data_IF_963060314962
#
_entry.id   IF_963060314962
#
_cell.length_a   1.000
_cell.length_b   1.000
_cell.length_c   1.000
_cell.angle_alpha   90.00
_cell.angle_beta   90.00
_cell.angle_gamma   90.00
#
_symmetry.space_group_name_H-M   'P 1'
#
loop_
_entity.id
_entity.type
_entity.pdbx_description
1 polymer ?
#
# COMPACT_ATOMS: atom_id res chain seq x y z
N UNK A 1 5.68 8.92 24.87
CA UNK A 1 5.11 7.70 23.66
C UNK A 1 6.22 8.54 22.81
N UNK A 2 6.82 7.90 22.27
CA UNK A 2 8.20 8.09 21.58
C UNK A 2 7.45 8.32 19.48
N UNK A 3 8.57 8.34 19.29
CA UNK A 3 7.94 8.75 17.77
C UNK A 3 8.27 7.45 17.01
N UNK A 4 8.70 6.41 17.22
CA UNK A 4 8.80 4.96 16.96
C UNK A 4 7.04 4.17 17.64
N UNK A 5 6.72 4.40 18.55
CA UNK A 5 5.34 4.09 19.09
C UNK A 5 4.57 4.53 18.14
N UNK A 6 4.21 5.94 17.54
CA UNK A 6 3.12 6.42 16.74
C UNK A 6 3.62 5.77 15.31
N UNK A 7 4.61 5.53 15.07
CA UNK A 7 4.90 5.08 13.64
C UNK A 7 4.40 3.40 13.58
N UNK A 8 4.57 2.60 14.44
CA UNK A 8 3.49 1.51 14.56
C UNK A 8 2.74 0.96 14.75
N UNK A 9 1.87 2.60 15.70
CA UNK A 9 0.48 2.64 15.65
C UNK A 9 -0.18 3.04 14.47
N UNK A 10 0.27 3.79 13.45
CA UNK A 10 -0.31 3.82 12.23
C UNK A 10 -0.15 2.79 11.36
N UNK A 11 0.76 2.32 11.00
CA UNK A 11 0.86 1.10 10.55
C UNK A 11 0.45 -0.01 11.09
N UNK A 12 -0.17 -0.19 11.99
CA UNK A 12 -0.80 -1.18 12.86
C UNK A 12 -2.78 -1.16 12.41
N UNK A 13 -2.67 0.06 12.22
CA UNK A 13 -3.87 0.64 11.89
C UNK A 13 -4.30 0.86 10.50
N UNK A 14 -3.45 0.89 9.51
CA UNK A 14 -3.50 0.30 8.32
C UNK A 14 -3.84 -0.77 7.90
N UNK A 15 -2.94 -1.98 8.43
CA UNK A 15 -3.47 -3.40 8.37
C UNK A 15 -5.11 -3.39 9.02
N UNK A 16 -5.32 -3.00 10.11
CA UNK A 16 -6.84 -3.47 10.66
C UNK A 16 -7.99 -2.44 9.29
N UNK A 17 -7.53 -1.40 8.88
CA UNK A 17 -8.44 -0.76 7.86
C UNK A 17 -8.75 -1.29 6.70
N UNK A 18 -7.33 -2.14 6.08
CA UNK A 18 -7.50 -3.26 4.73
C UNK A 18 -8.56 -4.36 5.27
N UNK A 19 -8.26 -4.54 6.62
CA UNK A 19 -8.79 -5.88 7.08
C UNK A 19 -10.18 -5.49 6.77
N UNK A 20 -10.65 -4.54 7.51
CA UNK A 20 -12.15 -3.88 7.45
C UNK A 20 -12.63 -3.68 6.24
N UNK A 21 -12.22 -2.84 5.05
CA UNK A 21 -12.61 -2.90 3.93
C UNK A 21 -12.50 -4.19 3.55
N UNK A 22 -12.06 -5.62 3.03
CA UNK A 22 -12.11 -7.09 2.45
C UNK A 22 -12.80 -7.52 3.11
N UNK A 23 -13.64 -7.09 4.98
CA UNK A 23 -15.22 -7.34 5.56
C UNK A 23 -16.47 -6.97 4.46
N UNK A 24 -15.94 -5.71 4.46
CA UNK A 24 -17.45 -4.75 3.77
C UNK A 24 -17.09 -5.00 2.26
N UNK A 25 -16.44 -5.26 1.50
CA UNK A 25 -16.32 -5.96 0.37
C UNK A 25 -17.20 -6.98 0.30
N UNK A 26 -16.98 -8.49 1.29
CA UNK A 26 -17.43 -9.94 1.44
C UNK A 26 -19.43 -9.53 1.95
N UNK A 27 -19.37 -8.30 2.32
CA UNK A 27 -21.16 -7.67 3.01
C UNK A 27 -21.79 -7.20 1.75
N UNK A 28 -20.89 -7.19 0.66
CA UNK A 28 -21.54 -6.39 -0.27
C UNK A 28 -21.56 -4.39 -0.01
N UNK A 29 -20.79 -4.28 1.39
CA UNK A 29 -20.61 -2.57 1.22
C UNK A 29 -20.00 -1.86 0.45
N UNK A 30 -19.91 -1.70 -0.68
CA UNK A 30 -19.63 -1.20 -1.54
C UNK A 30 -19.02 0.68 -1.14
N UNK A 31 -19.83 1.37 -0.95
CA UNK A 31 -19.76 2.75 -0.51
C UNK A 31 -19.35 2.82 0.85
N UNK A 32 -19.40 2.00 1.51
CA UNK A 32 -18.55 1.43 3.05
C UNK A 32 -16.82 1.43 2.61
N UNK A 33 -17.04 0.34 2.07
CA UNK A 33 -15.78 0.02 1.98
C UNK A 33 -15.18 1.03 0.98
N UNK A 34 -14.80 1.91 0.35
CA UNK A 34 -14.36 3.22 -0.46
C UNK A 34 -14.35 3.79 0.85
N UNK A 35 -14.89 4.32 1.80
CA UNK A 35 -14.72 4.90 2.33
C UNK A 35 -13.46 5.11 3.28
N UNK A 36 -13.42 3.76 4.19
CA UNK A 36 -12.59 2.83 5.14
C UNK A 36 -11.16 3.02 3.76
N UNK A 37 -11.11 2.65 2.43
CA UNK A 37 -10.26 2.37 1.55
C UNK A 37 -9.46 3.90 2.09
N UNK A 38 -10.01 4.94 2.01
CA UNK A 38 -9.81 6.17 1.76
C UNK A 38 -8.81 6.56 2.83
N UNK A 39 -9.30 6.45 3.92
CA UNK A 39 -9.26 6.71 5.36
C UNK A 39 -7.84 5.99 5.47
N UNK A 40 -7.59 4.68 5.20
CA UNK A 40 -6.40 4.33 4.75
C UNK A 40 -5.39 4.34 4.10
N UNK A 41 -5.56 4.85 2.89
CA UNK A 41 -4.74 6.03 1.95
C UNK A 41 -4.11 7.17 2.92
N UNK A 42 -4.91 8.09 3.89
CA UNK A 42 -4.43 9.08 4.25
C UNK A 42 -3.78 8.40 5.17
N UNK A 43 -3.88 7.25 6.28
CA UNK A 43 -3.25 6.85 7.51
C UNK A 43 -1.93 6.67 6.57
N UNK A 44 -1.66 6.05 5.39
CA UNK A 44 -0.79 5.00 4.96
C UNK A 44 0.35 6.46 4.69
N UNK A 45 -0.46 7.65 3.73
CA UNK A 45 0.76 9.18 3.59
C UNK A 45 1.02 9.88 4.52
N UNK A 46 0.66 8.84 5.91
CA UNK A 46 1.14 9.93 7.06
C UNK A 46 2.41 9.23 7.70
N UNK A 47 3.14 8.06 7.15
CA UNK A 47 3.60 7.49 7.38
C UNK A 47 5.10 8.05 7.10
N UNK A 48 5.86 8.28 8.11
CA UNK A 48 7.02 9.41 8.55
C UNK A 48 8.45 8.50 7.40
N UNK A 49 8.67 6.78 7.46
CA UNK A 49 8.80 6.01 7.02
C UNK A 49 9.11 5.92 5.69
N UNK A 50 9.93 6.01 4.33
CA UNK A 50 9.84 6.09 3.44
C UNK A 50 9.20 4.55 3.08
N UNK A 51 10.15 3.21 3.01
CA UNK A 51 10.01 2.09 3.53
C UNK A 51 8.42 1.49 3.72
N UNK A 52 8.03 2.17 4.83
CA UNK A 52 6.93 1.48 5.50
C UNK A 52 5.96 2.50 4.81
N UNK A 53 5.59 3.23 4.37
CA UNK A 53 4.86 4.28 3.19
C UNK A 53 4.84 3.31 2.05
N UNK A 54 6.03 3.65 1.52
CA UNK A 54 5.30 2.56 0.54
C UNK A 54 4.63 1.10 0.38
N UNK A 55 5.22 0.25 1.45
CA UNK A 55 4.74 -0.87 1.43
C UNK A 55 2.98 -0.58 2.48
N UNK A 56 2.85 0.07 2.94
CA UNK A 56 1.03 0.70 3.50
C UNK A 56 0.60 0.74 2.09
N UNK A 57 0.76 1.66 1.16
CA UNK A 57 0.59 2.48 0.07
C UNK A 57 -0.07 1.02 -0.72
N UNK A 58 0.92 0.16 -1.20
CA UNK A 58 0.60 -1.35 -1.56
C UNK A 58 -0.34 -2.20 -1.06
N UNK A 59 -0.64 -2.07 0.38
CA UNK A 59 -1.99 -3.05 1.01
C UNK A 59 -3.27 -1.74 0.48
N UNK A 60 -3.06 -0.68 0.65
CA UNK A 60 -3.96 0.19 0.29
C UNK A 60 -4.58 0.25 -1.31
N UNK A 61 -3.58 -0.06 -2.54
CA UNK A 61 -4.03 0.06 -3.51
C UNK A 61 -4.89 -1.60 -3.98
N UNK A 62 -4.39 -2.80 -3.03
CA UNK A 62 -4.88 -3.71 -2.99
C UNK A 62 -6.26 -3.78 -2.70
N UNK A 63 -6.87 -2.86 -1.55
CA UNK A 63 -8.10 -3.00 -1.60
C UNK A 63 -8.73 -2.20 -2.78
N UNK A 64 -8.44 -0.81 -3.23
CA UNK A 64 -8.90 -0.52 -4.39
C UNK A 64 -9.30 -1.34 -5.34
N UNK A 65 -8.31 -2.22 -5.57
CA UNK A 65 -8.50 -3.02 -6.78
C UNK A 65 -9.65 -3.72 -6.65
N UNK A 66 -9.78 -4.67 -4.79
CA UNK A 66 -11.18 -5.53 -4.88
C UNK A 66 -12.45 -4.82 -4.44
N UNK A 67 -12.38 -3.59 -4.70
CA UNK A 67 -13.78 -2.83 -4.86
C UNK A 67 -13.79 -2.16 -5.88
N UNK A 68 -12.68 -2.25 -6.76
CA UNK A 68 -13.41 -2.32 -8.09
C UNK A 68 -12.78 -1.08 -9.07
N UNK A 69 -11.72 -0.29 -7.94
CA UNK A 69 -11.35 1.13 -8.36
C UNK A 69 -9.92 0.88 -8.73
N UNK A 70 -10.02 0.51 -10.19
CA UNK A 70 -8.70 -0.06 -10.66
C UNK A 70 -7.41 1.38 -10.97
N UNK A 71 -8.19 2.34 -11.14
CA UNK A 71 -7.94 3.48 -11.80
C UNK A 71 -7.04 4.15 -10.60
N UNK A 72 -7.53 4.10 -9.28
CA UNK A 72 -6.99 4.50 -7.82
C UNK A 72 -6.32 3.49 -7.25
N UNK A 73 -6.11 1.83 -7.72
CA UNK A 73 -5.15 0.86 -7.20
C UNK A 73 -3.90 1.32 -8.06
N UNK A 74 -4.21 1.97 -8.84
CA UNK A 74 -2.77 2.18 -9.78
C UNK A 74 -2.05 3.40 -9.85
N UNK A 75 -2.72 4.46 -9.36
CA UNK A 75 -2.04 5.80 -8.88
C UNK A 75 -1.97 5.55 -7.42
N UNK A 76 -2.18 4.45 -6.71
CA UNK A 76 -1.34 4.32 -5.24
C UNK A 76 -0.51 3.22 -5.62
N UNK A 77 -0.03 2.57 -6.67
CA UNK A 77 1.06 1.93 -6.29
C UNK A 77 2.29 2.94 -7.53
N UNK A 78 1.47 3.85 -8.24
CA UNK A 78 2.31 4.60 -8.69
C UNK A 78 3.42 5.97 -7.75
N UNK A 79 2.63 6.37 -6.51
CA UNK A 79 3.32 6.94 -5.68
C UNK A 79 3.69 5.61 -4.67
N UNK A 80 3.82 4.43 -4.50
CA UNK A 80 4.45 3.55 -3.64
C UNK A 80 5.69 3.85 -4.59
N UNK A 81 5.99 3.53 -5.58
CA UNK A 81 6.94 3.32 -6.56
C UNK A 81 7.56 4.30 -6.77
N UNK A 82 7.27 5.62 -6.39
CA UNK A 82 7.59 6.92 -6.78
C UNK A 82 8.98 6.95 -5.21
N UNK A 83 7.96 6.99 -4.30
CA UNK A 83 8.57 6.98 -2.78
C UNK A 83 9.84 5.72 -2.72
N UNK A 84 9.22 4.96 -3.15
CA UNK A 84 10.37 3.73 -3.05
C UNK A 84 11.80 4.16 -4.03
N UNK A 85 11.58 5.15 -5.35
CA UNK A 85 12.22 5.11 -5.95
C UNK A 85 13.42 6.47 -5.11
N UNK A 86 12.75 7.56 -4.65
CA UNK A 86 13.20 8.35 -3.82
C UNK A 86 14.32 7.91 -2.38
N UNK A 87 14.28 6.82 -2.25
CA UNK A 87 15.06 6.18 -1.06
C UNK A 87 16.67 5.90 -1.66
N UNK A 88 17.04 7.14 -1.13
CA UNK A 88 18.89 6.67 -1.60
C UNK A 88 19.71 6.08 -1.60
N UNK A 89 18.90 5.16 -0.31
CA UNK A 89 20.18 4.04 -0.02
C UNK A 89 19.51 2.47 -0.54
N UNK A 90 20.30 1.89 -1.66
CA UNK A 90 20.45 1.32 -2.96
C UNK A 90 19.65 -0.01 -1.76
N UNK A 91 20.09 -0.67 -1.16
CA UNK A 91 19.37 -1.26 0.07
C UNK A 91 18.12 -1.57 0.06
N UNK A 92 18.27 -0.51 0.95
CA UNK A 92 16.54 0.34 1.55
C UNK A 92 15.38 0.56 0.04
N UNK A 93 16.11 1.09 -1.17
CA UNK A 93 15.41 0.68 -2.61
C UNK A 93 14.92 -0.48 -2.62
N UNK A 94 15.78 -1.36 -3.21
CA UNK A 94 15.71 -2.69 -2.84
C UNK A 94 14.73 -3.52 -2.16
N UNK A 95 14.78 -3.79 -1.11
CA UNK A 95 14.07 -3.77 -0.17
C UNK A 95 12.24 -3.23 -0.25
N UNK A 96 12.48 -2.14 -0.14
CA UNK A 96 11.18 -1.64 -0.32
C UNK A 96 10.22 -1.93 -1.95
N UNK A 97 11.32 -2.11 -2.84
CA UNK A 97 10.56 -2.62 -4.00
C UNK A 97 10.25 -4.36 -3.95
N UNK A 98 10.98 -4.70 -3.12
CA UNK A 98 10.78 -6.06 -2.90
C UNK A 98 9.10 -6.38 -2.14
N UNK A 99 9.28 -5.22 -0.90
CA UNK A 99 8.12 -5.61 -0.09
C UNK A 99 6.92 -5.15 -1.49
N UNK A 100 7.07 -4.38 -2.42
CA UNK A 100 5.98 -3.61 -3.11
C UNK A 100 5.25 -4.99 -3.74
N UNK A 101 6.40 -5.81 -4.26
CA UNK A 101 6.26 -7.00 -5.11
C UNK A 101 5.34 -7.66 -4.48
N UNK A 102 6.00 -8.49 -2.83
CA UNK A 102 4.70 -9.11 -2.12
C UNK A 102 3.53 -8.70 -2.11
N UNK A 103 3.59 -6.81 -1.54
CA UNK A 103 1.80 -7.01 -1.36
C UNK A 103 1.35 -6.94 -2.97
N UNK A 104 2.00 -6.78 -3.75
CA UNK A 104 0.71 -7.10 -5.42
C UNK A 104 0.24 -8.12 -4.89
N UNK A 105 1.34 -8.98 -5.18
CA UNK A 105 1.00 -10.40 -5.62
C UNK A 105 0.11 -11.15 -4.43
N UNK A 106 0.39 -10.65 -3.26
CA UNK A 106 -0.45 -10.90 -2.38
C UNK A 106 -2.19 -11.01 -2.76
N UNK A 107 -2.40 -9.42 -3.31
CA UNK A 107 -3.62 -8.76 -3.53
C UNK A 107 -3.94 -8.88 -4.99
N UNK A 108 -3.48 -10.33 -5.78
CA UNK A 108 -3.62 -11.06 -6.80
C UNK A 108 -3.54 -9.89 -8.06
N UNK A 109 -2.79 -8.75 -8.43
CA UNK A 109 -2.03 -7.72 -8.61
C UNK A 109 -1.15 -8.44 -9.66
N UNK A 110 -0.83 -8.88 -10.35
CA UNK A 110 0.22 -9.37 -11.17
C UNK A 110 0.85 -8.71 -12.21
N UNK A 111 -0.09 -7.94 -13.12
CA UNK A 111 0.46 -7.27 -13.80
C UNK A 111 1.22 -6.19 -13.23
N UNK A 112 0.67 -5.34 -11.79
CA UNK A 112 1.65 -4.42 -11.26
C UNK A 112 3.35 -4.31 -10.88
N UNK A 113 2.95 -6.16 -10.64
CA UNK A 113 3.96 -6.98 -9.81
C UNK A 113 5.14 -6.68 -10.46
N UNK A 114 5.08 -6.90 -12.03
CA UNK A 114 5.73 -7.26 -13.58
C UNK A 114 6.88 -5.92 -13.59
N UNK A 115 5.93 -4.98 -13.44
CA UNK A 115 6.59 -3.55 -13.52
C UNK A 115 7.44 -3.01 -12.46
N UNK A 116 7.03 -3.56 -11.13
CA UNK A 116 7.65 -3.47 -9.94
C UNK A 116 9.61 -4.14 -10.33
N UNK A 117 9.25 -5.56 -10.59
CA UNK A 117 10.76 -6.95 -10.57
C UNK A 117 11.35 -5.27 -11.61
N UNK A 118 10.58 -4.88 -13.07
CA UNK A 118 11.69 -4.53 -13.97
C UNK A 118 12.13 -3.20 -13.25
N UNK A 119 11.35 -2.38 -12.30
CA UNK A 119 12.03 -1.25 -11.69
C UNK A 119 12.86 -1.52 -11.07
N UNK A 120 12.79 -2.87 -10.23
CA UNK A 120 14.15 -3.21 -9.57
C UNK A 120 15.10 -3.68 -10.40
N UNK A 121 15.49 -4.03 -11.57
CA UNK A 121 16.29 -4.94 -11.94
C UNK A 121 16.60 -3.95 -13.23
N UNK A 122 16.70 -2.63 -13.38
CA UNK A 122 17.00 -1.76 -13.74
C UNK A 122 17.57 -0.62 -12.90
#
# INVERSE_FOLDING_TARGET
MDAAGQIKDRQECVQILVDVVGILVQMGEVAESRQVAEIALSTANRLKAPQRRAQALVMVSGVFGQIGEVDESRRVVESALSIAGQIEDIRGRTWALIGLVRGLTQVGEVAESRLVVESALG
#
